data_IF_432771161004
#
_entry.id   IF_432771161004
#
_cell.length_a   1.000
_cell.length_b   1.000
_cell.length_c   1.000
_cell.angle_alpha   90.00
_cell.angle_beta   90.00
_cell.angle_gamma   90.00
#
_symmetry.space_group_name_H-M   'P 1'
#
loop_
_entity.id
_entity.type
_entity.pdbx_description
1 polymer ?
#
# COMPACT_ATOMS: atom_id res chain seq x y z
N UNK A 1 -43.42 13.42 -10.92
CA UNK A 1 -42.09 14.27 -10.71
C UNK A 1 -41.90 14.77 -9.60
N UNK A 2 -40.14 14.53 -9.71
CA UNK A 2 -39.97 15.43 -8.24
C UNK A 2 -40.04 17.46 -8.44
N UNK A 3 -40.32 17.62 -7.13
CA UNK A 3 -40.63 18.84 -7.07
C UNK A 3 -39.44 19.59 -7.18
N UNK A 4 -40.18 21.19 -7.85
CA UNK A 4 -38.61 22.16 -7.92
C UNK A 4 -37.74 22.33 -6.75
N UNK A 5 -38.32 22.45 -5.38
CA UNK A 5 -37.93 22.02 -3.95
C UNK A 5 -36.58 21.04 -4.13
N UNK A 6 -37.22 20.04 -4.55
CA UNK A 6 -36.28 18.71 -4.46
C UNK A 6 -35.42 19.12 -4.88
N UNK A 7 -35.37 19.48 -6.40
CA UNK A 7 -34.61 19.21 -7.69
C UNK A 7 -33.25 20.77 -6.97
N UNK A 8 -33.94 21.47 -6.37
CA UNK A 8 -33.09 22.51 -5.96
C UNK A 8 -32.01 21.99 -4.64
N UNK A 9 -32.59 21.61 -3.86
CA UNK A 9 -31.86 20.76 -2.96
C UNK A 9 -30.76 19.81 -3.59
N UNK A 10 -31.20 18.68 -4.35
CA UNK A 10 -30.38 18.19 -4.92
C UNK A 10 -29.16 18.92 -5.36
N UNK A 11 -29.53 19.87 -6.11
CA UNK A 11 -28.51 20.38 -7.35
C UNK A 11 -27.11 21.36 -6.06
N UNK A 12 -27.53 21.71 -4.78
CA UNK A 12 -27.15 22.29 -3.58
C UNK A 12 -26.12 21.15 -3.37
N UNK A 13 -26.55 20.29 -2.37
CA UNK A 13 -25.85 18.22 -2.74
C UNK A 13 -24.72 18.95 -3.44
N UNK A 14 -25.14 17.95 -4.66
CA UNK A 14 -24.30 18.09 -5.60
C UNK A 14 -22.88 19.02 -6.04
N UNK A 15 -23.56 20.46 -6.01
CA UNK A 15 -22.59 21.52 -5.45
C UNK A 15 -21.20 21.46 -4.54
N UNK A 16 -21.86 21.03 -3.41
CA UNK A 16 -21.12 21.04 -1.62
C UNK A 16 -20.32 19.99 -2.03
N UNK A 17 -20.64 18.64 -2.80
CA UNK A 17 -19.52 17.61 -3.15
C UNK A 17 -18.84 17.72 -4.03
N UNK A 18 -19.05 18.56 -5.19
CA UNK A 18 -18.18 18.86 -6.24
C UNK A 18 -17.09 19.64 -5.62
N UNK A 19 -17.47 20.52 -4.74
CA UNK A 19 -16.31 21.06 -3.86
C UNK A 19 -15.41 20.21 -2.77
N UNK A 20 -16.02 19.62 -2.06
CA UNK A 20 -15.35 18.47 -1.52
C UNK A 20 -14.53 17.63 -2.34
N UNK A 21 -14.79 16.90 -3.47
CA UNK A 21 -13.71 16.34 -4.39
C UNK A 21 -12.88 17.02 -4.68
N UNK A 22 -13.26 18.29 -5.66
CA UNK A 22 -11.73 18.54 -6.14
C UNK A 22 -10.94 19.20 -4.88
N UNK A 23 -11.51 19.72 -3.98
CA UNK A 23 -10.48 19.64 -3.02
C UNK A 23 -9.84 18.32 -2.14
N UNK A 24 -10.64 17.39 -2.14
CA UNK A 24 -9.59 16.05 -1.57
C UNK A 24 -8.80 15.68 -2.96
N UNK A 25 -9.33 16.10 -4.42
CA UNK A 25 -7.69 15.50 -5.62
C UNK A 25 -6.51 16.21 -5.50
N UNK A 26 -7.23 17.41 -4.78
CA UNK A 26 -5.66 18.44 -4.98
C UNK A 26 -4.88 18.01 -4.03
N UNK A 27 -5.31 17.79 -2.53
CA UNK A 27 -4.79 17.08 -1.28
C UNK A 27 -3.88 15.76 -1.98
N UNK A 28 -4.98 15.18 -2.57
CA UNK A 28 -4.10 14.01 -2.70
C UNK A 28 -3.43 13.67 -3.79
N UNK A 29 -2.72 15.18 -4.40
CA UNK A 29 -2.26 14.87 -5.51
C UNK A 29 -0.70 15.82 -5.29
N UNK A 30 -0.64 16.48 -4.07
CA UNK A 30 -0.08 16.99 -3.24
C UNK A 30 1.25 15.99 -2.63
N UNK A 31 0.02 15.00 -2.18
CA UNK A 31 0.47 13.91 -0.71
C UNK A 31 1.67 13.04 -2.11
N UNK A 32 0.66 12.51 -3.48
CA UNK A 32 1.54 11.90 -4.12
C UNK A 32 2.80 12.40 -4.75
N UNK A 33 2.62 13.64 -4.86
CA UNK A 33 4.00 14.63 -5.27
C UNK A 33 4.76 14.10 -4.48
N UNK A 34 4.57 14.46 -2.61
CA UNK A 34 5.70 14.28 -1.99
C UNK A 34 5.70 12.57 -1.62
N UNK A 35 5.55 11.87 -1.80
CA UNK A 35 5.54 10.32 -1.98
C UNK A 35 6.64 9.84 -2.79
N UNK A 36 6.29 10.54 -4.15
CA UNK A 36 6.97 10.19 -5.16
C UNK A 36 8.50 10.96 -4.92
N UNK A 37 8.95 12.04 -4.44
CA UNK A 37 10.12 12.92 -4.20
C UNK A 37 10.52 12.07 -2.95
N UNK A 38 9.94 11.31 -2.48
CA UNK A 38 11.00 10.37 -1.05
C UNK A 38 11.27 9.20 -1.73
N UNK A 39 10.51 8.72 -2.86
CA UNK A 39 11.20 7.24 -3.28
C UNK A 39 12.30 8.07 -4.41
N UNK A 40 12.04 8.98 -5.15
CA UNK A 40 13.13 8.99 -5.80
C UNK A 40 14.71 9.60 -4.88
N UNK A 41 14.39 10.20 -3.65
CA UNK A 41 15.43 10.44 -3.15
C UNK A 41 15.91 8.94 -2.31
N UNK A 42 14.99 8.15 -1.98
CA UNK A 42 15.57 7.09 -1.28
C UNK A 42 16.88 5.56 -2.45
N UNK A 43 15.70 5.63 -4.13
CA UNK A 43 16.22 5.24 -4.56
C UNK A 43 17.54 4.85 -5.60
N UNK A 44 18.46 6.01 -5.21
CA UNK A 44 20.15 5.70 -5.34
C UNK A 44 20.84 4.82 -4.24
N UNK A 45 20.12 5.05 -2.98
CA UNK A 45 20.75 4.64 -1.72
C UNK A 45 20.26 2.68 -2.00
N UNK A 46 18.99 2.54 -2.11
CA UNK A 46 18.63 1.20 -2.24
C UNK A 46 19.13 0.51 -3.70
N UNK A 47 19.41 0.85 -4.47
CA UNK A 47 20.15 0.67 -5.68
C UNK A 47 21.86 0.32 -5.39
N UNK A 48 22.55 1.13 -4.59
CA UNK A 48 23.63 0.71 -4.24
C UNK A 48 23.69 -0.11 -3.41
N UNK A 49 23.07 -0.16 -2.33
CA UNK A 49 22.81 -1.71 -0.99
C UNK A 49 22.43 -2.61 -1.80
N UNK A 50 21.44 -2.75 -2.88
CA UNK A 50 21.43 -4.08 -3.43
C UNK A 50 22.56 -4.58 -4.10
N UNK A 51 22.99 -3.59 -4.69
CA UNK A 51 24.28 -4.24 -5.57
C UNK A 51 25.61 -4.31 -4.52
N UNK A 52 25.77 -3.71 -3.29
CA UNK A 52 26.54 -4.20 -2.23
C UNK A 52 26.52 -5.31 -1.88
N UNK A 53 24.96 -5.91 -1.43
CA UNK A 53 24.62 -6.94 -1.08
C UNK A 53 24.73 -8.19 -2.29
N UNK A 54 24.34 -7.88 -3.32
CA UNK A 54 25.20 -8.99 -4.97
C UNK A 54 26.41 -9.76 -4.58
N UNK A 55 27.29 -8.44 -4.63
CA UNK A 55 28.85 -8.46 -4.84
C UNK A 55 28.94 -9.26 -3.51
N UNK A 56 28.67 -8.88 -2.58
CA UNK A 56 28.94 -9.86 -0.98
C UNK A 56 29.07 -11.47 -1.26
N UNK A 57 27.43 -11.51 -1.94
CA UNK A 57 26.64 -12.82 -1.98
C UNK A 57 27.96 -14.02 -3.16
N UNK A 58 28.18 -12.89 -4.05
CA UNK A 58 28.36 -13.53 -5.22
C UNK A 58 30.00 -13.90 -5.21
N UNK A 59 30.91 -13.26 -3.92
CA UNK A 59 32.20 -13.35 -3.58
C UNK A 59 32.46 -14.50 -2.37
N UNK A 60 31.16 -14.71 -1.75
CA UNK A 60 31.44 -15.19 -0.57
C UNK A 60 30.81 -16.58 -1.24
N UNK A 61 31.75 -17.70 -1.40
CA UNK A 61 30.96 -19.29 -0.81
C UNK A 61 29.95 -19.43 0.66
N UNK A 62 29.16 -19.28 0.21
CA UNK A 62 28.11 -18.97 1.59
C UNK A 62 28.29 -20.81 2.64
N UNK A 63 28.96 -20.97 3.27
CA UNK A 63 28.83 -22.27 3.76
C UNK A 63 28.09 -21.89 5.03
N UNK A 64 26.64 -22.96 5.69
CA UNK A 64 26.43 -23.78 6.35
C UNK A 64 26.04 -22.33 7.83
N UNK A 65 25.61 -21.37 7.43
CA UNK A 65 25.63 -20.13 8.54
C UNK A 65 24.35 -20.15 8.96
N UNK A 66 23.95 -19.42 9.77
CA UNK A 66 22.59 -19.23 10.37
C UNK A 66 21.65 -17.87 9.85
N UNK A 67 22.27 -17.86 8.16
CA UNK A 67 21.90 -16.80 7.44
C UNK A 67 20.18 -16.87 7.16
N UNK A 68 19.36 -16.31 6.74
CA UNK A 68 18.01 -16.67 5.91
C UNK A 68 17.73 -16.99 4.65
N UNK A 69 19.20 -17.52 4.17
CA UNK A 69 18.90 -18.06 2.86
C UNK A 69 18.76 -19.04 2.86
N UNK A 70 19.01 -20.21 3.59
CA UNK A 70 18.02 -21.56 3.08
C UNK A 70 17.14 -22.27 5.00
N UNK A 71 16.32 -22.73 5.20
CA UNK A 71 16.08 -23.64 6.37
C UNK A 71 16.10 -24.68 6.18
N UNK A 72 17.30 -25.54 6.37
CA UNK A 72 17.66 -26.60 6.81
C UNK A 72 16.59 -27.41 7.39
N UNK A 73 15.46 -28.56 7.46
CA UNK A 73 14.57 -28.68 8.14
C UNK A 73 14.95 -29.82 9.43
N UNK A 74 15.51 -29.02 10.38
CA UNK A 74 15.94 -29.44 11.58
C UNK A 74 15.09 -29.03 12.77
N UNK A 75 14.78 -29.61 14.20
CA UNK A 75 14.11 -28.71 14.51
C UNK A 75 15.03 -28.58 16.02
N UNK A 76 16.36 -27.85 16.59
CA UNK A 76 16.61 -28.32 17.75
C UNK A 76 15.83 -27.54 18.97
N UNK A 77 15.59 -27.99 19.82
CA UNK A 77 14.76 -27.43 20.84
C UNK A 77 15.87 -27.19 22.13
N UNK A 78 15.77 -25.12 22.21
CA UNK A 78 16.14 -25.24 23.38
C UNK A 78 15.58 -24.33 24.05
N UNK A 79 15.16 -23.56 25.10
CA UNK A 79 14.47 -22.93 25.65
C UNK A 79 15.25 -22.12 26.38
N UNK A 80 14.87 -20.59 26.66
CA UNK A 80 15.12 -19.49 27.52
C UNK A 80 14.66 -18.63 27.06
N UNK A 81 13.48 -18.32 27.81
CA UNK A 81 13.31 -17.10 28.27
C UNK A 81 13.30 -15.24 27.33
N UNK A 82 12.32 -15.00 26.60
CA UNK A 82 11.91 -13.75 27.24
C UNK A 82 10.07 -13.66 26.68
N UNK A 83 9.85 -13.26 27.57
CA UNK A 83 8.11 -12.94 27.12
C UNK A 83 7.43 -12.35 26.15
N UNK A 84 7.13 -12.69 24.60
CA UNK A 84 5.39 -12.40 24.20
C UNK A 84 5.46 -13.24 23.37
N UNK A 85 4.38 -13.84 23.75
CA UNK A 85 4.02 -15.16 23.35
C UNK A 85 2.48 -14.55 21.87
N UNK A 86 3.45 -15.15 20.64
CA UNK A 86 2.80 -15.63 19.53
C UNK A 86 2.10 -16.88 20.10
N UNK A 87 0.64 -16.49 19.61
CA UNK A 87 -0.02 -17.94 19.93
C UNK A 87 0.33 -19.09 18.69
N UNK A 88 1.42 -19.42 18.83
CA UNK A 88 1.90 -20.72 17.88
C UNK A 88 1.19 -22.35 18.48
N UNK A 89 0.16 -22.12 18.35
CA UNK A 89 -0.18 -23.59 18.03
C UNK A 89 0.83 -24.76 17.08
N UNK A 90 1.49 -24.96 17.35
CA UNK A 90 2.10 -26.56 16.55
C UNK A 90 2.27 -26.64 15.42
N UNK A 91 2.96 -25.36 14.49
CA UNK A 91 3.41 -25.65 13.20
C UNK A 91 3.58 -24.40 13.23
N UNK A 92 5.31 -24.47 12.13
CA UNK A 92 5.66 -23.00 11.80
C UNK A 92 5.02 -21.95 10.92
N UNK A 93 4.11 -21.26 11.43
CA UNK A 93 3.64 -20.08 10.87
C UNK A 93 4.66 -19.68 10.15
N UNK A 94 3.49 -18.37 8.81
CA UNK A 94 4.26 -17.66 8.34
C UNK A 94 4.09 -16.29 8.45
N UNK A 95 4.75 -15.34 8.67
CA UNK A 95 4.45 -13.62 8.88
C UNK A 95 4.31 -13.05 7.77
N UNK A 96 3.08 -12.39 7.30
CA UNK A 96 2.49 -11.24 6.33
C UNK A 96 2.25 -10.45 6.70
N UNK A 97 2.93 -9.28 5.84
CA UNK A 97 3.40 -7.88 6.38
C UNK A 97 2.28 -7.25 5.68
N UNK A 98 1.13 -6.81 5.62
CA UNK A 98 0.34 -6.06 4.90
C UNK A 98 -0.16 -5.08 4.96
N UNK A 99 0.32 -4.24 3.83
CA UNK A 99 -0.22 -2.65 3.87
C UNK A 99 -1.70 -2.09 3.01
N UNK A 100 -2.13 -1.02 3.66
CA UNK A 100 -3.14 -0.76 3.18
C UNK A 100 -3.62 0.56 3.77
N UNK A 101 -4.72 1.37 2.94
CA UNK A 101 -4.50 2.78 3.65
C UNK A 101 -5.60 2.71 4.87
N UNK A 102 -5.29 3.93 5.35
CA UNK A 102 -6.40 4.60 6.91
C UNK A 102 -7.56 4.48 6.39
N UNK A 103 -7.97 5.22 5.68
CA UNK A 103 -8.90 6.01 4.99
C UNK A 103 -9.58 5.40 3.58
N UNK A 104 -10.79 5.41 3.43
CA UNK A 104 -11.91 5.35 1.95
C UNK A 104 -11.30 6.14 0.70
N UNK A 105 -12.43 6.29 0.08
CA UNK A 105 -12.42 6.92 -1.22
C UNK A 105 -11.11 7.20 -1.86
N UNK A 106 -10.04 5.57 -2.22
CA UNK A 106 -9.25 5.35 -2.89
C UNK A 106 -9.40 4.58 -4.12
N UNK A 107 -10.88 4.49 -4.42
CA UNK A 107 -11.11 3.36 -5.31
C UNK A 107 -11.04 2.03 -5.11
N UNK A 108 -10.40 1.12 -6.20
CA UNK A 108 -10.28 -0.01 -6.03
C UNK A 108 -8.74 -0.27 -5.07
N UNK A 109 -8.09 0.44 -5.08
CA UNK A 109 -7.20 0.37 -4.16
C UNK A 109 -7.45 -0.64 -2.99
N UNK A 110 -7.82 -0.08 -1.73
CA UNK A 110 -8.17 -1.71 -0.67
C UNK A 110 -8.06 -2.78 -0.86
N UNK A 111 -9.58 -2.77 -1.61
CA UNK A 111 -10.32 -3.91 -2.06
C UNK A 111 -9.08 -4.81 -2.69
N UNK A 112 -8.29 -4.50 -3.45
CA UNK A 112 -7.96 -5.28 -4.61
C UNK A 112 -6.22 -5.83 -3.56
N UNK A 113 -5.61 -5.28 -2.88
CA UNK A 113 -4.66 -5.44 -1.94
C UNK A 113 -5.30 -6.31 -0.67
N UNK A 114 -6.73 -6.27 -0.56
CA UNK A 114 -7.19 -7.43 0.75
C UNK A 114 -7.39 -8.47 0.25
N UNK A 115 -8.14 -8.51 -1.23
CA UNK A 115 -8.24 -9.97 -1.62
C UNK A 115 -6.84 -10.74 -2.85
N UNK A 116 -5.93 -9.92 -2.37
CA UNK A 116 -4.55 -10.63 -2.67
C UNK A 116 -4.24 -11.33 -1.34
N UNK A 117 -4.08 -10.18 -0.46
CA UNK A 117 -3.82 -10.93 0.69
C UNK A 117 -4.69 -12.24 1.26
N UNK A 118 -6.13 -11.82 1.26
CA UNK A 118 -6.82 -13.43 1.13
C UNK A 118 -6.24 -14.50 0.29
N UNK A 119 -5.54 -14.14 -0.70
CA UNK A 119 -5.29 -15.48 -2.17
C UNK A 119 -4.20 -16.15 -1.14
N UNK A 120 -2.96 -15.73 -0.74
CA UNK A 120 -1.58 -15.48 -0.02
C UNK A 120 -1.56 -16.71 1.45
N UNK A 121 -2.41 -16.21 2.06
CA UNK A 121 -3.06 -15.89 3.89
C UNK A 121 -3.18 -17.77 3.65
N UNK A 122 -2.98 -18.12 4.59
CA UNK A 122 -3.21 -19.32 5.26
C UNK A 122 -3.25 -20.06 6.62
N UNK A 123 -4.42 -20.48 7.07
CA UNK A 123 -4.97 -20.93 8.34
C UNK A 123 -3.09 -21.29 9.18
N UNK A 124 -3.07 -20.55 10.52
CA UNK A 124 -1.94 -20.37 11.20
C UNK A 124 -0.54 -19.37 10.89
N UNK A 125 -0.95 -18.61 9.55
CA UNK A 125 -0.20 -17.30 9.12
C UNK A 125 -0.41 -16.10 10.44
N UNK A 126 0.69 -15.50 10.64
CA UNK A 126 0.46 -14.25 11.69
C UNK A 126 0.56 -13.16 10.82
N UNK A 127 -0.52 -12.46 10.55
CA UNK A 127 -0.65 -11.35 9.73
C UNK A 127 -0.50 -9.94 10.30
N UNK A 128 0.95 -9.14 10.09
CA UNK A 128 0.65 -7.39 10.80
C UNK A 128 0.39 -6.70 9.86
N UNK A 129 -1.23 -6.04 10.07
CA UNK A 129 -1.29 -5.28 9.16
C UNK A 129 -1.28 -4.03 9.69
N UNK A 130 -0.67 -3.08 8.53
CA UNK A 130 -0.70 -1.91 8.55
C UNK A 130 -1.51 -1.25 7.76
N UNK A 131 -2.44 -0.20 8.42
CA UNK A 131 -3.39 0.52 7.87
C UNK A 131 -4.90 -0.14 8.43
N UNK A 132 -5.92 0.85 8.99
CA UNK A 132 -6.73 0.57 9.40
C UNK A 132 -7.56 -0.46 8.59
N UNK A 133 -8.08 -0.21 7.28
CA UNK A 133 -8.82 -1.06 6.19
C UNK A 133 -8.45 -2.20 6.04
N UNK A 134 -7.20 -2.48 6.43
CA UNK A 134 -6.12 -4.08 6.09
C UNK A 134 -6.40 -4.76 8.26
N UNK A 135 -6.25 -4.10 9.10
CA UNK A 135 -6.66 -4.36 9.82
C UNK A 135 -8.39 -4.71 10.11
N UNK A 136 -9.21 -4.00 10.09
CA UNK A 136 -10.59 -4.30 9.94
C UNK A 136 -11.12 -5.31 9.29
N UNK A 137 -9.94 -5.23 7.80
CA UNK A 137 -10.53 -6.33 6.88
C UNK A 137 -10.12 -7.80 7.76
N UNK A 138 -8.86 -8.16 8.18
CA UNK A 138 -8.34 -9.31 8.44
C UNK A 138 -8.73 -9.46 9.98
N UNK A 139 -9.04 -8.44 11.13
CA UNK A 139 -10.11 -8.69 12.09
C UNK A 139 -11.27 -9.65 11.95
N UNK A 140 -12.38 -9.25 10.39
CA UNK A 140 -13.14 -10.16 10.27
C UNK A 140 -13.09 -11.51 9.78
N UNK A 141 -12.10 -11.53 9.46
CA UNK A 141 -11.80 -12.77 8.85
C UNK A 141 -10.66 -13.95 10.15
N UNK A 142 -11.06 -13.17 11.35
CA UNK A 142 -10.27 -13.67 12.65
C UNK A 142 -8.93 -13.60 12.21
N UNK A 143 -8.56 -13.41 12.07
CA UNK A 143 -7.07 -12.38 11.95
C UNK A 143 -6.64 -11.36 12.65
N UNK A 144 -6.10 -11.08 13.92
CA UNK A 144 -5.82 -9.62 14.21
C UNK A 144 -4.29 -9.93 14.05
N UNK A 145 -4.00 -8.47 13.84
CA UNK A 145 -2.60 -7.98 13.81
C UNK A 145 -2.15 -7.70 15.57
N UNK A 146 -0.56 -8.49 16.08
CA UNK A 146 -0.48 -8.34 17.42
C UNK A 146 -0.23 -6.92 17.61
N UNK A 147 0.07 -6.23 16.78
CA UNK A 147 -0.10 -4.74 17.49
C UNK A 147 -0.29 -3.97 16.57
N UNK A 148 -0.86 -2.32 16.35
CA UNK A 148 -1.50 -1.30 15.75
C UNK A 148 0.00 -0.46 14.93
N UNK A 149 -0.45 -1.04 13.51
CA UNK A 149 0.73 -0.04 12.65
C UNK A 149 0.40 0.76 11.86
N UNK A 150 -1.10 1.16 12.39
CA UNK A 150 -2.05 2.23 11.27
C UNK A 150 -1.07 3.43 10.95
N UNK A 151 -0.80 3.89 12.10
CA UNK A 151 0.46 5.15 11.37
C UNK A 151 1.14 5.13 10.82
N UNK A 152 2.26 3.76 10.05
CA UNK A 152 2.93 4.06 9.16
C UNK A 152 2.27 3.63 7.76
N UNK A 153 1.11 3.78 7.61
CA UNK A 153 0.30 3.82 6.40
C UNK A 153 0.25 5.34 6.09
N UNK A 154 -0.08 6.22 6.96
CA UNK A 154 0.07 7.42 6.38
C UNK A 154 1.32 7.86 6.27
N UNK A 155 2.34 7.88 7.24
CA UNK A 155 3.61 8.26 7.61
C UNK A 155 4.43 7.77 7.60
N UNK A 156 5.07 6.88 6.77
CA UNK A 156 6.20 5.46 6.44
C UNK A 156 7.43 6.94 7.47
N UNK A 157 7.96 5.86 8.58
CA UNK A 157 8.46 6.11 9.04
C UNK A 157 9.89 5.16 9.09
N UNK A 158 11.04 5.43 9.00
CA UNK A 158 12.29 4.37 8.72
C UNK A 158 12.27 4.03 10.01
N UNK A 159 12.24 4.27 10.85
CA UNK A 159 12.82 3.79 12.33
C UNK A 159 11.29 3.02 13.01
N UNK A 160 10.44 3.51 13.22
CA UNK A 160 9.09 2.32 13.82
C UNK A 160 9.22 1.06 12.10
N UNK A 161 9.44 1.30 11.14
CA UNK A 161 9.92 0.12 10.00
C UNK A 161 10.72 -0.81 9.94
N UNK A 162 11.70 0.43 10.62
CA UNK A 162 12.99 -0.71 11.27
C UNK A 162 13.28 -2.02 12.25
N UNK A 163 12.03 -1.52 13.28
CA UNK A 163 12.07 -1.77 14.39
C UNK A 163 11.15 -3.06 14.17
N UNK A 164 10.12 -3.11 13.12
CA UNK A 164 9.00 -3.95 12.80
C UNK A 164 9.86 -5.22 12.41
N UNK A 165 10.78 -5.27 11.33
CA UNK A 165 11.53 -5.83 10.94
C UNK A 165 12.23 -6.85 11.40
N UNK A 166 12.87 -5.90 12.66
CA UNK A 166 13.86 -6.39 13.48
C UNK A 166 13.04 -7.28 14.67
N UNK A 167 12.25 -7.08 15.13
CA UNK A 167 11.54 -8.02 15.78
C UNK A 167 11.19 -9.13 15.38
N UNK A 168 10.63 -8.91 14.16
CA UNK A 168 10.24 -10.23 12.88
C UNK A 168 11.37 -11.09 12.68
N UNK A 169 12.24 -10.23 12.54
CA UNK A 169 13.33 -11.09 12.11
C UNK A 169 14.19 -11.84 13.12
N UNK A 170 14.25 -11.72 14.46
CA UNK A 170 13.98 -11.89 15.71
C UNK A 170 13.79 -13.08 15.77
N UNK A 171 11.97 -13.46 15.31
CA UNK A 171 11.50 -14.23 15.51
C UNK A 171 12.02 -15.80 14.63
N UNK A 172 12.27 -14.82 13.35
CA UNK A 172 12.45 -15.67 12.39
C UNK A 172 13.71 -16.35 12.94
N UNK A 173 15.34 -15.81 13.38
CA UNK A 173 15.91 -16.70 13.31
C UNK A 173 16.32 -17.92 14.88
N UNK A 174 14.95 -16.82 15.68
CA UNK A 174 15.24 -17.90 16.98
C UNK A 174 14.07 -19.35 16.11
N UNK A 175 13.78 -18.98 15.03
CA UNK A 175 13.01 -20.60 14.55
C UNK A 175 11.42 -20.49 15.18
N UNK A 176 11.17 -19.55 14.99
CA UNK A 176 9.15 -19.31 15.61
C UNK A 176 8.44 -19.08 15.03
N UNK A 177 8.75 -18.41 13.19
CA UNK A 177 8.47 -18.51 12.27
C UNK A 177 9.34 -19.13 10.77
N UNK A 178 8.46 -19.48 9.55
CA UNK A 178 9.17 -20.39 8.85
C UNK A 178 9.33 -19.43 7.55
N UNK A 179 8.69 -17.89 7.30
CA UNK A 179 9.25 -17.03 7.21
C UNK A 179 8.26 -15.93 6.74
N UNK A 180 9.08 -14.80 6.06
CA UNK A 180 7.90 -13.43 5.80
C UNK A 180 8.00 -13.08 4.43
N UNK A 181 6.29 -12.89 4.29
CA UNK A 181 5.84 -12.44 2.95
C UNK A 181 5.59 -10.71 3.23
N UNK A 182 5.93 -10.13 1.99
CA UNK A 182 5.14 -8.56 2.44
C UNK A 182 3.84 -8.47 1.13
N UNK A 183 3.41 -7.88 1.24
CA UNK A 183 1.64 -7.53 0.16
C UNK A 183 1.63 -5.97 0.69
N UNK A 184 1.85 -5.14 -0.84
CA UNK A 184 1.65 -3.90 -0.39
C UNK A 184 1.63 -3.55 -2.19
N UNK A 185 0.72 -2.57 -2.20
CA UNK A 185 0.40 -2.15 -3.93
C UNK A 185 2.17 -1.40 -4.17
N UNK A 186 1.93 -1.81 -5.42
CA UNK A 186 3.30 -0.83 -6.33
C UNK A 186 2.84 -0.32 -7.02
N UNK A 187 3.30 1.62 -7.01
CA UNK A 187 3.09 2.22 -7.70
C UNK A 187 3.50 2.31 -9.31
N UNK A 188 2.92 1.82 -10.19
CA UNK A 188 3.29 2.05 -11.74
C UNK A 188 3.07 3.15 -12.24
N UNK A 189 2.34 3.48 -12.32
CA UNK A 189 1.41 4.75 -12.81
C UNK A 189 0.42 5.50 -12.00
N UNK A 190 0.17 6.96 -12.00
CA UNK A 190 -1.25 7.20 -11.89
C UNK A 190 -2.46 6.58 -11.77
N UNK A 191 -2.60 5.63 -13.13
CA UNK A 191 -3.41 5.03 -13.58
C UNK A 191 -3.52 3.67 -12.90
N UNK A 192 -2.28 3.27 -13.05
CA UNK A 192 -2.24 1.48 -12.52
C UNK A 192 -1.26 1.87 -11.31
N UNK A 193 -2.31 1.19 -10.69
CA UNK A 193 -1.52 0.43 -8.86
C UNK A 193 -1.41 -1.07 -9.10
N UNK A 194 -0.43 -1.75 -9.26
CA UNK A 194 -0.56 -3.15 -8.46
C UNK A 194 -0.03 -3.65 -7.74
N UNK A 195 -1.13 -4.79 -6.86
CA UNK A 195 -0.69 -5.52 -5.71
C UNK A 195 0.10 -6.46 -5.77
N UNK A 196 1.44 -6.57 -5.12
CA UNK A 196 2.34 -7.03 -5.17
C UNK A 196 2.58 -7.97 -3.72
N UNK A 197 3.21 -9.41 -3.63
CA UNK A 197 3.61 -10.31 -3.39
C UNK A 197 4.91 -10.52 -3.15
N UNK A 198 5.55 -10.63 -2.07
CA UNK A 198 7.12 -10.50 -2.01
C UNK A 198 7.44 -10.95 -0.89
N UNK A 199 8.61 -11.89 -0.95
CA UNK A 199 9.22 -12.90 -0.06
C UNK A 199 10.10 -12.08 0.16
N UNK A 200 10.38 -12.06 1.88
CA UNK A 200 11.93 -10.79 2.64
C UNK A 200 12.00 -11.87 3.50
N UNK A 201 11.80 -13.01 3.81
CA UNK A 201 12.95 -14.02 3.94
C UNK A 201 12.11 -15.32 4.47
N UNK A 202 13.00 -16.47 3.72
CA UNK A 202 14.43 -16.37 3.60
C UNK A 202 14.44 -15.72 2.34
N UNK A 203 15.40 -14.71 2.21
CA UNK A 203 16.44 -14.16 1.20
C UNK A 203 16.89 -15.47 -0.07
N UNK A 204 15.54 -15.89 -0.95
CA UNK A 204 15.98 -16.37 -2.13
C UNK A 204 17.15 -15.91 -3.23
N UNK A 205 17.97 -16.77 -3.89
CA UNK A 205 18.45 -16.16 -5.09
C UNK A 205 18.14 -15.83 -5.40
N UNK A 206 17.20 -15.83 -6.22
CA UNK A 206 16.19 -15.49 -7.50
C UNK A 206 15.69 -14.40 -6.98
N UNK A 207 15.28 -13.96 -5.80
CA UNK A 207 15.01 -12.69 -5.27
C UNK A 207 15.62 -11.35 -5.19
N UNK A 208 16.98 -11.51 -6.12
CA UNK A 208 17.43 -10.64 -6.51
C UNK A 208 16.80 -9.96 -7.59
N UNK A 209 16.30 -8.66 -7.21
CA UNK A 209 15.28 -7.27 -7.90
C UNK A 209 15.84 -7.66 -9.44
N UNK A 210 15.31 -8.67 -10.38
CA UNK A 210 15.37 -8.60 -11.71
C UNK A 210 15.80 -7.24 -11.94
N UNK A 211 16.68 -6.96 -12.93
CA UNK A 211 17.65 -5.84 -13.39
C UNK A 211 15.83 -4.92 -13.67
N UNK A 212 15.46 -4.17 -13.40
CA UNK A 212 14.45 -3.31 -13.33
C UNK A 212 15.07 -2.56 -14.60
N UNK A 213 14.10 -2.62 -15.94
CA UNK A 213 14.57 -1.89 -17.34
C UNK A 213 14.43 -0.46 -17.12
N UNK A 214 15.76 -0.21 -17.52
CA UNK A 214 16.30 1.41 -17.67
C UNK A 214 17.11 1.63 -16.59
N UNK A 215 18.18 1.53 -16.63
CA UNK A 215 19.49 2.29 -16.94
C UNK A 215 20.65 1.52 -17.14
N UNK A 216 21.02 0.77 -18.61
CA UNK A 216 22.58 1.21 -19.20
C UNK A 216 23.18 1.99 -18.88
N UNK A 217 23.81 2.52 -17.89
CA UNK A 217 25.11 3.12 -17.82
C UNK A 217 26.34 2.76 -16.97
N UNK A 218 27.27 1.71 -17.54
CA UNK A 218 28.53 1.94 -16.74
C UNK A 218 28.85 1.71 -15.44
N UNK A 219 28.84 0.19 -15.56
CA UNK A 219 29.40 -0.86 -14.60
C UNK A 219 29.55 -1.62 -14.65
N UNK A 220 30.26 -1.91 -16.06
CA UNK A 220 30.88 -3.41 -16.45
C UNK A 220 31.93 -3.42 -15.41
N UNK A 221 31.90 -3.65 -14.31
CA UNK A 221 33.66 -4.68 -13.59
C UNK A 221 33.03 -5.69 -13.45
N UNK A 222 33.43 -7.21 -13.69
CA UNK A 222 33.39 -8.42 -13.31
C UNK A 222 33.33 -8.39 -11.80
N UNK A 223 32.37 -9.03 -11.14
CA UNK A 223 32.36 -9.73 -9.65
C UNK A 223 33.70 -9.77 -8.72
N UNK A 224 34.90 -10.44 -9.43
CA UNK A 224 36.27 -10.48 -9.41
C UNK A 224 37.50 -9.81 -8.91
N UNK A 225 37.05 -8.37 -9.43
CA UNK A 225 37.64 -7.52 -8.95
C UNK A 225 37.51 -6.43 -7.69
N UNK A 226 36.46 -7.06 -6.63
CA UNK A 226 36.15 -5.81 -5.53
C UNK A 226 36.12 -6.54 -4.34
N UNK A 227 37.62 -5.29 -3.83
CA UNK A 227 37.94 -6.47 -2.64
C UNK A 227 37.05 -5.88 -1.42
N UNK A 228 36.69 -6.98 -0.50
CA UNK A 228 36.15 -6.63 0.70
C UNK A 228 36.53 -6.93 1.79
N UNK A 229 36.53 -5.70 2.61
CA UNK A 229 37.09 -5.32 3.53
C UNK A 229 35.56 -5.55 4.55
N UNK A 230 36.01 -6.14 6.31
CA UNK A 230 37.33 -7.31 6.96
C UNK A 230 36.74 -8.77 5.91
N UNK A 231 35.62 -8.75 5.87
CA UNK A 231 35.10 -10.24 5.56
C UNK A 231 33.90 -9.99 4.08
N UNK A 232 33.78 -10.89 3.26
CA UNK A 232 32.52 -11.37 2.78
C UNK A 232 31.50 -11.46 4.29
N UNK A 233 31.56 -12.25 4.53
CA UNK A 233 30.74 -12.96 5.70
C UNK A 233 30.57 -11.82 6.77
N UNK A 234 31.06 -10.95 7.53
CA UNK A 234 30.89 -9.77 7.82
C UNK A 234 30.02 -8.79 7.35
N UNK A 235 30.46 -8.43 6.01
CA UNK A 235 29.24 -7.34 5.23
C UNK A 235 27.86 -7.75 5.32
N UNK A 236 27.79 -9.46 4.62
CA UNK A 236 26.31 -9.79 4.68
C UNK A 236 25.79 -9.79 5.91
N UNK A 237 26.44 -10.23 6.87
CA UNK A 237 26.10 -9.40 8.91
C UNK A 237 25.22 -8.07 8.69
N UNK A 238 26.17 -7.12 8.31
CA UNK A 238 25.82 -6.00 8.35
C UNK A 238 24.76 -6.03 7.35
N UNK A 239 24.69 -5.93 5.97
CA UNK A 239 24.02 -5.62 4.99
C UNK A 239 22.35 -5.91 4.82
N UNK A 240 22.35 -7.81 5.34
CA UNK A 240 21.53 -8.46 5.70
C UNK A 240 20.29 -7.35 6.16
N UNK A 241 20.36 -7.44 7.72
CA UNK A 241 19.17 -6.14 8.23
C UNK A 241 19.16 -4.83 7.61
N UNK A 242 20.07 -4.32 7.15
CA UNK A 242 20.26 -3.20 6.42
C UNK A 242 19.03 -3.14 5.39
N UNK A 243 19.11 -4.18 4.27
CA UNK A 243 18.61 -4.50 3.33
C UNK A 243 17.01 -4.51 3.58
N UNK A 244 16.94 -5.62 4.38
CA UNK A 244 15.56 -5.52 5.08
C UNK A 244 14.58 -4.56 5.51
N UNK A 245 15.65 -3.76 6.21
CA UNK A 245 14.34 -2.45 7.03
C UNK A 245 14.37 -1.69 5.72
N UNK A 246 15.46 -1.32 5.06
CA UNK A 246 14.87 -0.52 3.76
C UNK A 246 14.23 -1.33 2.91
N UNK A 247 13.91 -2.11 2.57
CA UNK A 247 12.75 -2.81 1.81
C UNK A 247 11.52 -2.64 2.21
N UNK A 248 11.14 -3.07 3.52
CA UNK A 248 9.77 -2.48 3.88
C UNK A 248 9.58 -1.24 3.53
N UNK A 249 10.43 -0.27 4.58
CA UNK A 249 10.15 0.70 4.52
C UNK A 249 10.23 1.27 2.63
N UNK A 250 10.74 1.27 1.44
CA UNK A 250 10.72 0.88 0.49
C UNK A 250 9.25 0.83 -0.12
N UNK A 251 8.55 0.02 0.10
CA UNK A 251 7.38 -1.27 -0.25
C UNK A 251 6.26 0.15 0.51
N UNK A 252 6.78 0.79 1.61
CA UNK A 252 5.43 1.78 2.50
C UNK A 252 5.54 3.11 1.74
N UNK A 253 6.53 3.58 1.41
CA UNK A 253 6.47 4.70 0.34
C UNK A 253 5.73 4.32 -0.65
N UNK A 254 6.30 3.51 -1.82
CA UNK A 254 5.49 2.75 -2.77
C UNK A 254 3.95 2.31 -2.96
N UNK A 255 3.51 1.97 -1.43
CA UNK A 255 2.43 2.04 -1.44
C UNK A 255 1.22 3.17 -1.02
N UNK A 256 2.24 4.37 -0.06
CA UNK A 256 1.63 5.71 0.02
C UNK A 256 0.86 6.40 -1.26
N UNK A 257 2.14 6.02 -2.10
CA UNK A 257 2.45 6.94 -3.50
C UNK A 257 1.35 6.20 -4.36
N UNK A 258 0.75 4.70 -4.21
CA UNK A 258 -0.05 4.06 -5.06
C UNK A 258 -1.43 4.52 -4.66
N UNK A 259 -1.77 4.42 -2.68
CA UNK A 259 -2.70 5.01 -2.46
C UNK A 259 -3.06 6.56 -2.72
N UNK A 260 -2.33 7.47 -2.49
CA UNK A 260 -2.31 8.93 -3.51
C UNK A 260 -2.95 8.71 -4.93
N UNK A 261 -2.46 8.36 -5.27
CA UNK A 261 -2.39 8.26 -7.35
C UNK A 261 -3.56 7.37 -7.58
N UNK A 262 -4.33 6.48 -6.91
CA UNK A 262 -5.69 6.07 -6.86
C UNK A 262 -6.67 7.03 -6.20
N UNK A 263 -6.79 7.85 -4.95
CA UNK A 263 -7.38 8.69 -4.29
C UNK A 263 -7.72 9.90 -5.61
N UNK A 264 -6.57 10.23 -6.33
CA UNK A 264 -6.73 11.20 -7.45
C UNK A 264 -7.49 10.69 -8.45
N UNK A 265 -7.15 9.68 -8.56
CA UNK A 265 -8.31 9.17 -10.04
C UNK A 265 -9.81 8.57 -9.29
N UNK A 266 -9.62 8.67 -8.23
CA UNK A 266 -11.07 7.99 -8.01
C UNK A 266 -12.17 9.59 -7.44
N UNK A 267 -11.54 10.49 -7.03
CA UNK A 267 -11.97 12.19 -6.50
C UNK A 267 -12.11 12.81 -7.95
N UNK A 268 -11.09 12.77 -9.11
CA UNK A 268 -11.36 12.86 -10.78
C UNK A 268 -12.56 12.67 -11.32
N UNK A 269 -12.79 11.76 -10.95
CA UNK A 269 -13.87 10.76 -11.54
C UNK A 269 -15.40 11.43 -11.31
N UNK A 270 -14.99 10.99 -9.70
CA UNK A 270 -16.10 11.70 -8.85
C UNK A 270 -16.70 13.46 -9.27
N UNK A 271 -15.64 14.19 -9.13
CA UNK A 271 -16.06 15.82 -9.68
C UNK A 271 -16.80 15.77 -11.21
N UNK A 272 -16.11 15.07 -11.85
CA UNK A 272 -16.67 15.09 -13.62
C UNK A 272 -17.96 14.89 -13.50
N UNK A 273 -18.44 13.31 -12.92
CA UNK A 273 -19.70 13.24 -12.48
C UNK A 273 -20.26 13.56 -12.06
N UNK A 274 -20.19 14.78 -10.58
CA UNK A 274 -20.72 15.56 -10.26
C UNK A 274 -20.86 16.68 -10.87
N UNK A 275 -20.12 17.46 -11.87
CA UNK A 275 -20.34 18.21 -12.74
C UNK A 275 -21.45 17.83 -13.80
N UNK A 276 -21.21 16.32 -14.33
CA UNK A 276 -22.60 16.34 -15.54
C UNK A 276 -23.71 16.27 -14.97
N UNK A 277 -23.65 15.88 -13.52
CA UNK A 277 -25.26 15.90 -12.90
C UNK A 277 -25.83 16.83 -12.58
N UNK A 278 -24.68 17.92 -12.30
CA UNK A 278 -24.86 19.21 -11.77
C UNK A 278 -25.49 19.75 -13.05
N UNK A 279 -24.91 19.93 -14.28
CA UNK A 279 -25.39 20.41 -15.64
C UNK A 279 -26.77 19.75 -15.75
N UNK A 280 -27.02 18.59 -15.71
CA UNK A 280 -28.32 17.60 -15.97
C UNK A 280 -29.50 18.53 -15.11
N UNK A 281 -29.43 18.05 -13.56
CA UNK A 281 -30.24 18.84 -12.80
C UNK A 281 -30.73 20.32 -12.69
N UNK A 282 -29.51 21.25 -13.46
CA UNK A 282 -29.97 22.75 -13.90
C UNK A 282 -30.82 22.42 -14.84
N UNK A 283 -30.52 21.49 -15.95
CA UNK A 283 -31.43 21.41 -16.95
C UNK A 283 -33.37 21.23 -16.57
N UNK A 284 -33.03 20.41 -15.61
CA UNK A 284 -34.64 19.80 -15.45
C UNK A 284 -34.89 20.92 -14.46
N UNK A 285 -34.18 21.45 -13.72
CA UNK A 285 -34.61 23.11 -12.79
C UNK A 285 -35.71 24.15 -13.36
N UNK A 286 -34.54 24.42 -14.66
CA UNK A 286 -34.90 25.49 -15.74
C UNK A 286 -36.23 24.69 -16.41
N UNK A 287 -36.70 23.74 -17.14
CA UNK A 287 -37.82 22.83 -17.62
C UNK A 287 -39.06 23.08 -16.90
N UNK A 288 -38.69 22.69 -15.24
CA UNK A 288 -39.57 22.66 -14.21
C UNK A 288 -40.25 23.41 -14.20
N UNK A 289 -39.43 24.77 -13.72
CA UNK A 289 -39.31 26.39 -13.72
C UNK A 289 -40.74 27.07 -14.96
N UNK A 290 -39.89 26.34 -15.98
CA UNK A 290 -40.65 26.99 -17.24
C UNK A 290 -42.75 26.20 -17.35
N UNK A 291 -42.17 24.89 -16.80
CA UNK A 291 -43.40 24.34 -17.21
C UNK A 291 -44.73 24.80 -15.90
N UNK A 292 -43.71 25.25 -14.67
CA UNK A 292 -45.11 26.02 -14.07
C UNK A 292 -45.14 26.95 -13.69
N UNK A 293 -44.21 28.00 -14.48
CA UNK A 293 -45.11 29.19 -14.65
C UNK A 293 -45.89 29.32 -16.08
N UNK A 294 -45.74 28.30 -16.94
CA UNK A 294 -46.50 28.58 -18.53
C UNK A 294 -47.80 27.94 -17.80
N UNK A 295 -47.92 27.12 -16.40
CA UNK A 295 -49.73 26.42 -15.73
C UNK A 295 -50.07 27.80 -14.94
N UNK A 296 -49.30 28.70 -14.07
CA UNK A 296 -49.90 29.53 -13.93
C UNK A 296 -50.44 30.61 -14.41
N UNK A 297 -49.50 31.02 -15.40
CA UNK A 297 -50.19 31.88 -16.56
C UNK A 297 -51.57 31.19 -17.14
N UNK A 298 -51.40 29.83 -17.79
CA UNK A 298 -52.76 29.78 -18.31
C UNK A 298 -53.98 29.02 -17.35
N UNK A 299 -54.14 28.96 -16.20
CA UNK A 299 -54.63 29.11 -14.65
C UNK A 299 -55.26 30.49 -14.50
N UNK A 300 -54.30 31.42 -14.74
CA UNK A 300 -55.07 33.48 -14.69
C UNK A 300 -56.18 33.32 -15.99
N UNK A 301 -55.44 33.37 -16.83
CA UNK A 301 -55.98 33.40 -18.22
C UNK A 301 -57.02 32.68 -18.34
N UNK A 302 -57.42 31.33 -17.74
CA UNK A 302 -58.52 30.72 -17.92
C UNK A 302 -59.78 30.65 -16.83
N UNK A 303 -58.85 31.33 -15.83
CA UNK A 303 -59.89 32.25 -14.45
C UNK A 303 -61.07 33.55 -15.08
N UNK A 304 -60.01 34.20 -15.87
CA UNK A 304 -60.42 35.71 -16.59
C UNK A 304 -61.56 34.92 -17.48
N UNK A 305 -62.29 33.90 -18.08
CA UNK A 305 -62.54 33.33 -19.10
C UNK A 305 -64.07 33.08 -18.39
N UNK A 306 -64.41 32.52 -17.19
CA UNK A 306 -64.93 32.07 -16.60
C UNK A 306 -66.15 33.09 -15.57
N UNK A 307 -65.43 34.52 -15.80
CA UNK A 307 -66.46 35.38 -15.27
C UNK A 307 -66.74 36.00 -16.30
#
# INVERSE_FOLDING_TARGET
>A
MPTLKEIKGRIGSVRSTLKITSAMKLVSSAKLRKAQNAIAAMRPYQQRLEAMLALALSAGSVPDTKFPLSVSEEPQNDVSGTKHPLPVSGGSGKVIIAGASNSSLCGGFNANIISKVRSVRRPGDVVYSIGRKMSDAMARDGFRSPEDYSDLAEHPVYAKAAELVQKISEDFYAGRISGVTLCYTHFVSTSRQVPVVERLLPMDDDNTPGPSPVISSEVEKSPSDAILEPSARELLEALIPKTLKLKLYAALLDSAAAEHAARTIAMQTATDNAENLLAELTLQYNKGRQQKITSEILDLAGGQAAE
#
